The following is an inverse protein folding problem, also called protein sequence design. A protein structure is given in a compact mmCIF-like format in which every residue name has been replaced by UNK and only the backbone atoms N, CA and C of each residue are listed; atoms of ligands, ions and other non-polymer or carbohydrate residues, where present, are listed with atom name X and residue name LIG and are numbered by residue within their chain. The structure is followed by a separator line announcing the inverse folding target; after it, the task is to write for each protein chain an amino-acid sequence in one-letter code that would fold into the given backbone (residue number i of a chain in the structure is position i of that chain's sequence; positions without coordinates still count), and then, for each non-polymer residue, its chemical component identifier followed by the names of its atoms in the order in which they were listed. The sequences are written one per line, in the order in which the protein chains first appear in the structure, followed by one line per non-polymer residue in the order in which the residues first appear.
data_IF_920381999226
#
_entry.id   IF_920381999226
#
_cell.length_a   1.000
_cell.length_b   1.000
_cell.length_c   1.000
_cell.angle_alpha   90.00
_cell.angle_beta   90.00
_cell.angle_gamma   90.00
#
_symmetry.space_group_name_H-M   'P 1'
#
loop_
_entity.id
_entity.type
_entity.pdbx_description
1 polymer ?
#
# COMPACT_ATOMS: atom_id res chain seq x y z
N UNK A 1 -12.81 13.40 -12.36
CA UNK A 1 -12.80 12.18 -11.66
C UNK A 1 -13.93 11.57 -11.96
N UNK A 2 -14.17 10.20 -12.84
CA UNK A 2 -15.41 9.35 -12.90
C UNK A 2 -15.51 8.88 -12.09
N UNK A 3 -16.35 8.31 -11.26
CA UNK A 3 -17.38 7.94 -10.02
C UNK A 3 -17.09 6.35 -9.89
N UNK A 4 -16.78 5.43 -8.90
CA UNK A 4 -16.28 4.66 -8.84
C UNK A 4 -17.53 3.31 -9.17
N UNK A 5 -18.77 4.17 -9.17
CA UNK A 5 -20.16 3.40 -10.04
C UNK A 5 -20.15 3.33 -11.53
N UNK A 6 -19.69 4.35 -11.84
CA UNK A 6 -19.65 4.37 -13.46
C UNK A 6 -18.58 3.30 -14.22
N UNK A 7 -17.79 2.73 -13.65
CA UNK A 7 -16.73 1.97 -13.47
C UNK A 7 -17.39 0.75 -13.62
N UNK A 8 -18.02 0.63 -12.34
CA UNK A 8 -18.56 -0.50 -12.38
C UNK A 8 -19.87 -0.73 -13.55
N UNK A 9 -20.61 -0.62 -13.90
CA UNK A 9 -21.78 0.13 -15.07
C UNK A 9 -21.47 -0.40 -15.74
N UNK A 10 -20.00 -0.02 -16.45
CA UNK A 10 -19.11 0.18 -18.13
C UNK A 10 -18.34 -1.61 -18.00
N UNK A 11 -18.46 -1.92 -16.99
CA UNK A 11 -17.72 -3.09 -16.58
C UNK A 11 -18.70 -4.52 -16.51
N UNK A 12 -20.13 -4.14 -16.26
CA UNK A 12 -21.41 -5.18 -16.83
C UNK A 12 -21.75 -5.44 -17.38
N UNK A 13 -21.90 -4.01 -18.55
CA UNK A 13 -22.33 -3.96 -19.76
C UNK A 13 -20.99 -4.13 -20.91
N UNK A 14 -20.32 -4.36 -20.60
CA UNK A 14 -18.97 -4.99 -21.24
C UNK A 14 -19.10 -6.52 -21.75
N UNK A 15 -19.59 -6.86 -19.89
CA UNK A 15 -19.46 -8.25 -19.40
C UNK A 15 -21.01 -8.90 -20.20
N UNK A 16 -21.73 -8.09 -20.92
CA UNK A 16 -23.06 -8.24 -21.33
C UNK A 16 -22.86 -8.59 -23.07
N UNK A 17 -21.98 -8.51 -23.68
CA UNK A 17 -21.08 -8.21 -24.80
C UNK A 17 -21.31 -6.42 -25.50
N UNK A 18 -21.78 -5.83 -25.00
CA UNK A 18 -21.93 -4.42 -25.52
C UNK A 18 -20.75 -4.06 -25.88
N UNK A 19 -20.72 -3.24 -27.01
CA UNK A 19 -19.50 -2.40 -27.56
C UNK A 19 -19.93 -1.21 -27.14
N UNK A 20 -18.26 -0.65 -27.08
CA UNK A 20 -17.78 1.15 -26.26
C UNK A 20 -19.00 1.56 -27.11
N UNK A 21 -19.13 1.87 -27.96
CA UNK A 21 -20.47 2.68 -28.67
C UNK A 21 -21.66 2.96 -27.91
N UNK A 22 -22.27 1.91 -27.60
CA UNK A 22 -23.73 1.02 -27.28
C UNK A 22 -23.29 1.43 -25.66
N UNK A 23 -22.69 0.94 -25.26
CA UNK A 23 -22.31 1.37 -23.76
C UNK A 23 -22.17 2.99 -23.47
N UNK A 24 -21.39 3.83 -24.27
CA UNK A 24 -21.51 5.07 -24.22
C UNK A 24 -22.51 5.96 -24.38
N UNK A 25 -23.22 5.64 -25.07
CA UNK A 25 -24.78 6.04 -25.21
C UNK A 25 -25.51 5.49 -24.20
N UNK A 26 -25.75 4.56 -23.41
CA UNK A 26 -26.38 4.30 -22.45
C UNK A 26 -25.77 4.69 -21.37
N UNK A 27 -24.94 5.25 -21.02
CA UNK A 27 -24.50 6.23 -19.61
C UNK A 27 -24.02 7.26 -19.78
N UNK A 28 -24.20 7.53 -21.05
CA UNK A 28 -23.81 9.14 -21.62
C UNK A 28 -22.27 9.51 -21.51
N UNK A 29 -21.32 8.65 -21.79
CA UNK A 29 -20.53 8.45 -21.50
C UNK A 29 -19.37 8.90 -23.16
N UNK A 30 -18.23 9.54 -23.65
CA UNK A 30 -17.41 9.33 -24.59
C UNK A 30 -17.18 8.06 -25.15
N UNK A 31 -17.51 7.63 -26.14
CA UNK A 31 -16.98 5.71 -26.81
C UNK A 31 -15.24 5.77 -26.43
N UNK A 32 -14.42 6.69 -26.38
CA UNK A 32 -12.98 7.05 -26.28
C UNK A 32 -13.15 6.40 -24.72
N UNK A 33 -13.88 6.91 -23.50
CA UNK A 33 -14.11 6.68 -22.29
C UNK A 33 -14.46 5.12 -22.12
N UNK A 34 -15.68 4.44 -22.54
CA UNK A 34 -15.72 3.37 -22.17
C UNK A 34 -14.93 2.30 -22.89
N UNK A 35 -14.05 2.34 -23.96
CA UNK A 35 -13.42 1.77 -24.65
C UNK A 35 -12.10 1.62 -23.61
N UNK A 36 -11.86 2.76 -22.99
CA UNK A 36 -11.14 2.98 -21.90
C UNK A 36 -11.12 2.47 -20.98
N UNK A 37 -12.01 2.05 -20.06
CA UNK A 37 -12.64 1.18 -19.13
C UNK A 37 -12.82 0.05 -19.50
N UNK A 38 -13.33 -0.29 -20.70
CA UNK A 38 -13.33 -1.75 -20.81
C UNK A 38 -12.15 -2.88 -21.26
N UNK A 39 -10.78 -2.16 -21.82
CA UNK A 39 -9.73 -2.77 -22.17
C UNK A 39 -8.95 -2.28 -20.93
N UNK A 40 -9.00 -1.65 -19.87
CA UNK A 40 -8.24 -0.86 -18.39
C UNK A 40 -9.35 -2.16 -17.44
N UNK A 41 -9.90 -2.86 -17.66
CA UNK A 41 -10.39 -3.69 -17.01
C UNK A 41 -9.45 -4.21 -15.80
N UNK A 42 -8.70 -4.79 -16.15
CA UNK A 42 -7.58 -5.54 -15.12
C UNK A 42 -6.76 -4.34 -14.32
N UNK A 43 -6.55 -2.99 -14.44
CA UNK A 43 -5.92 -2.05 -13.72
C UNK A 43 -6.77 -1.84 -12.11
N UNK A 44 -6.78 -2.19 -11.47
CA UNK A 44 -7.00 -2.03 -9.89
C UNK A 44 -6.74 -0.04 -10.19
N UNK A 45 -7.90 0.62 -10.18
CA UNK A 45 -7.40 2.30 -10.09
C UNK A 45 -6.33 2.65 -8.91
N UNK A 46 -5.23 2.43 -9.44
CA UNK A 46 -3.63 2.80 -9.14
C UNK A 46 -3.93 4.13 -8.31
N UNK A 47 -4.68 3.89 -6.92
CA UNK A 47 -4.11 4.91 -5.79
C UNK A 47 -4.02 3.83 -4.94
N UNK A 48 -3.84 2.62 -5.09
CA UNK A 48 -2.42 2.01 -4.47
C UNK A 48 -1.16 2.88 -4.73
N UNK A 49 -1.25 3.93 -3.46
CA UNK A 49 0.08 4.76 -3.56
C UNK A 49 1.24 3.82 -3.59
N UNK A 50 2.21 4.10 -4.61
CA UNK A 50 3.65 3.26 -4.83
C UNK A 50 3.74 3.65 -3.05
N UNK A 51 3.53 2.63 -2.02
CA UNK A 51 4.57 2.75 -0.87
C UNK A 51 6.24 3.07 -1.16
N UNK A 52 6.60 4.38 -1.63
CA UNK A 52 7.69 4.55 -1.59
C UNK A 52 8.92 3.71 -0.74
N UNK A 53 9.20 3.28 -0.99
CA UNK A 53 10.63 1.98 -0.24
C UNK A 53 10.98 2.87 0.91
N UNK A 54 10.47 2.63 2.11
CA UNK A 54 10.82 3.49 3.32
C UNK A 54 12.97 3.12 2.89
N UNK A 55 13.35 3.99 3.88
CA UNK A 55 14.37 4.30 3.96
C UNK A 55 14.99 3.11 5.03
N UNK A 56 13.86 2.22 5.43
CA UNK A 56 14.34 1.14 5.99
C UNK A 56 14.29 0.31 5.23
N UNK A 57 13.91 -0.03 4.31
CA UNK A 57 13.76 -1.31 3.41
C UNK A 57 14.77 -2.03 3.47
N UNK A 58 15.89 -1.31 3.24
CA UNK A 58 17.24 -2.62 2.99
C UNK A 58 18.12 -2.77 3.99
N UNK A 59 17.48 -2.12 5.26
CA UNK A 59 17.75 -2.78 6.93
C UNK A 59 16.85 -3.83 7.52
N UNK A 60 15.93 -3.71 7.14
CA UNK A 60 14.42 -4.67 7.97
C UNK A 60 15.19 -5.92 7.92
N UNK A 61 16.14 -6.85 7.19
CA UNK A 61 16.56 -8.00 7.14
C UNK A 61 17.40 -8.09 8.39
N UNK A 62 18.36 -6.90 8.70
CA UNK A 62 19.21 -6.86 9.74
C UNK A 62 18.39 -7.08 11.20
N UNK A 63 16.99 -5.44 10.98
CA UNK A 63 16.98 -5.73 11.93
C UNK A 63 15.90 -6.89 12.59
N UNK A 64 15.53 -7.60 11.68
CA UNK A 64 14.78 -8.95 11.59
C UNK A 64 15.70 -10.08 12.76
N UNK A 65 16.88 -10.01 12.16
CA UNK A 65 18.31 -10.76 13.19
C UNK A 65 18.47 -10.40 14.32
N UNK A 66 18.38 -9.06 14.87
CA UNK A 66 18.49 -8.33 15.95
C UNK A 66 17.51 -8.41 16.93
N UNK A 67 15.94 -8.46 16.25
CA UNK A 67 14.59 -8.36 17.23
C UNK A 67 14.49 -9.87 17.15
N UNK A 68 15.59 -10.98 16.41
CA UNK A 68 15.06 -12.85 16.80
C UNK A 68 16.49 -12.62 17.98
N UNK A 69 17.13 -12.25 17.66
CA UNK A 69 18.34 -12.02 19.19
C UNK A 69 17.54 -11.40 20.13
N UNK A 70 16.40 -10.64 20.68
CA UNK A 70 15.66 -9.69 21.74
C UNK A 70 15.93 -8.57 21.56
N UNK A 71 16.26 -7.82 20.51
CA UNK A 71 17.19 -6.57 20.79
C UNK A 71 16.11 -5.35 20.01
N UNK A 72 15.34 -5.00 20.94
CA UNK A 72 13.41 -4.22 20.52
C UNK A 72 14.19 -2.84 20.89
N UNK A 73 15.58 -2.36 21.41
CA UNK A 73 16.08 -1.45 22.14
C UNK A 73 15.51 -0.37 20.93
N UNK A 74 14.98 1.02 20.29
CA UNK A 74 14.92 1.64 19.28
C UNK A 74 16.30 2.17 19.14
N UNK A 75 16.73 2.67 20.39
CA UNK A 75 18.31 3.92 20.06
C UNK A 75 19.31 2.46 19.82
N UNK A 76 19.53 1.45 20.63
CA UNK A 76 20.80 0.70 20.06
C UNK A 76 20.10 0.37 18.56
N UNK A 77 19.20 0.07 18.13
CA UNK A 77 18.86 0.10 16.79
C UNK A 77 19.39 0.71 15.78
N UNK A 78 18.67 2.15 16.15
CA UNK A 78 18.68 3.41 15.27
C UNK A 78 21.10 3.31 15.17
N UNK A 79 21.77 3.38 16.67
CA UNK A 79 22.69 3.74 16.50
C UNK A 79 23.63 2.54 15.90
N UNK A 80 23.36 1.29 15.63
CA UNK A 80 23.41 0.09 14.50
C UNK A 80 23.26 0.59 13.37
N UNK A 81 22.17 1.35 13.20
CA UNK A 81 21.64 1.18 11.67
C UNK A 81 22.86 2.44 11.18
N UNK A 82 23.26 3.57 12.47
CA UNK A 82 23.77 4.61 11.68
C UNK A 82 25.16 4.15 11.13
N UNK A 83 26.05 3.29 11.82
CA UNK A 83 26.92 2.75 11.49
C UNK A 83 27.03 2.16 10.02
N UNK A 84 25.97 1.55 9.83
CA UNK A 84 25.89 0.95 8.44
C UNK A 84 25.81 2.04 7.45
N UNK A 85 25.48 3.43 7.98
CA UNK A 85 25.01 4.40 6.65
C UNK A 85 23.44 4.62 6.80
N UNK A 86 22.71 4.42 7.77
CA UNK A 86 21.48 4.99 7.94
C UNK A 86 21.18 6.37 7.62
N UNK A 87 20.43 6.70 7.29
CA UNK A 87 20.12 8.25 7.31
C UNK A 87 18.70 8.56 7.46
N UNK A 88 17.74 7.74 7.79
CA UNK A 88 16.38 7.78 8.30
C UNK A 88 16.40 8.14 9.71
N UNK A 89 14.52 8.55 10.02
CA UNK A 89 14.22 8.74 11.32
C UNK A 89 14.29 7.84 11.86
N UNK A 90 14.40 8.20 13.09
CA UNK A 90 13.51 7.18 14.42
C UNK A 90 12.40 7.06 14.26
N UNK A 91 11.68 8.15 13.89
CA UNK A 91 10.02 7.38 13.96
C UNK A 91 9.84 6.04 12.82
N UNK A 92 10.31 6.37 12.03
CA UNK A 92 10.46 5.06 10.94
C UNK A 92 10.75 3.73 11.01
N UNK A 93 11.58 3.61 12.19
CA UNK A 93 12.57 2.62 13.15
C UNK A 93 11.83 2.12 13.71
N UNK A 94 11.10 3.35 14.75
CA UNK A 94 9.53 2.79 15.63
C UNK A 94 8.57 2.58 15.44
N UNK A 95 8.16 3.05 14.29
CA UNK A 95 7.00 2.50 13.38
C UNK A 95 7.04 0.89 13.20
N UNK A 96 8.72 0.55 12.81
CA UNK A 96 8.89 -0.60 12.22
C UNK A 96 9.02 -1.97 13.02
N UNK A 97 9.45 -1.39 14.50
CA UNK A 97 9.93 -2.51 15.49
C UNK A 97 8.34 -2.47 16.22
N UNK A 98 7.72 -1.30 16.36
CA UNK A 98 5.96 -1.34 17.56
C UNK A 98 5.45 -2.69 17.12
N UNK A 99 5.57 -3.40 15.79
CA UNK A 99 4.77 -4.41 15.60
C UNK A 99 5.28 -5.87 15.70
N UNK A 100 6.62 -5.92 16.31
CA UNK A 100 7.47 -6.65 16.02
C UNK A 100 7.53 -7.13 17.42
N UNK A 101 7.47 -5.60 18.50
CA UNK A 101 7.44 -5.87 19.85
C UNK A 101 6.50 -6.72 20.56
N UNK A 102 6.47 -8.13 21.15
CA UNK A 102 5.65 -8.61 21.92
C UNK A 102 4.91 -7.72 22.70
N UNK A 103 3.71 -7.67 22.50
CA UNK A 103 3.02 -6.98 23.51
C UNK A 103 2.95 -7.12 25.06
N UNK A 104 3.77 -6.40 25.97
CA UNK A 104 3.79 -6.01 27.16
C UNK A 104 2.09 -5.91 27.74
N UNK A 105 1.93 -7.12 27.93
CA UNK A 105 0.67 -7.42 28.82
C UNK A 105 0.94 -6.57 29.53
N UNK A 106 0.74 -5.40 29.65
CA UNK A 106 0.85 -4.43 31.03
C UNK A 106 -0.63 -4.51 31.82
N UNK A 107 -0.80 -5.54 32.79
CA UNK A 107 -2.34 -5.21 33.63
C UNK A 107 -2.52 -4.25 33.99
N UNK A 108 -3.42 -3.91 33.71
CA UNK A 108 -4.48 -2.62 34.12
C UNK A 108 -4.33 -3.12 35.32
N UNK A 109 -3.41 -1.91 36.21
CA UNK A 109 -4.07 -2.23 37.48
C UNK A 109 -5.16 -1.37 37.82
N UNK A 110 -5.48 -2.59 38.45
CA UNK A 110 -7.16 -2.66 39.48
C UNK A 110 -7.29 -1.81 40.39
#
# INVERSE_FOLDING_TARGET
MIRSGLILMIKDLAGKGKSAYAIGQEIGISKNTARKYMEQADRQHGLKGVSKGSKLDPYKPQLNEWMGQGIFNCVVLLERLRELGYDGGMSILKAYVHPYRPAKAAPAIS
#
